data_IF_002845811157
#
_entry.id   IF_002845811157
#
_cell.length_a   1.000
_cell.length_b   1.000
_cell.length_c   1.000
_cell.angle_alpha   90.00
_cell.angle_beta   90.00
_cell.angle_gamma   90.00
#
_symmetry.space_group_name_H-M   'P 1'
#
loop_
_entity.id
_entity.type
_entity.pdbx_description
1 polymer ?
#
# COMPACT_ATOMS: atom_id res chain seq x y z
N UNK A 1 89.80 41.56 -63.82
CA UNK A 1 90.28 40.67 -64.09
C UNK A 1 89.82 39.71 -62.72
N UNK A 2 89.09 38.60 -62.34
CA UNK A 2 88.72 37.35 -61.58
C UNK A 2 88.33 37.69 -60.03
N UNK A 3 87.49 36.95 -59.17
CA UNK A 3 86.93 35.78 -59.97
C UNK A 3 85.55 35.52 -59.16
N UNK A 4 84.76 34.92 -60.27
CA UNK A 4 83.37 34.75 -59.94
C UNK A 4 83.29 33.30 -59.65
N UNK A 5 83.46 32.42 -58.61
CA UNK A 5 83.15 30.68 -58.53
C UNK A 5 81.91 31.33 -58.03
N UNK A 6 80.80 29.66 -58.12
CA UNK A 6 79.44 29.50 -57.34
C UNK A 6 79.88 28.34 -56.64
N UNK A 7 78.69 27.84 -55.78
CA UNK A 7 78.45 26.82 -55.80
C UNK A 7 79.01 25.88 -54.09
N UNK A 8 78.64 25.24 -53.20
CA UNK A 8 77.33 24.94 -53.39
C UNK A 8 76.67 24.84 -51.84
N UNK A 9 75.26 25.04 -51.43
CA UNK A 9 74.62 24.01 -49.94
C UNK A 9 74.59 22.75 -50.66
N UNK A 10 75.19 21.91 -49.03
CA UNK A 10 74.99 21.21 -48.53
C UNK A 10 73.61 21.18 -47.52
N UNK A 11 72.51 20.88 -47.55
CA UNK A 11 71.14 20.52 -46.78
C UNK A 11 71.42 19.63 -45.60
N UNK A 12 70.89 19.42 -44.50
CA UNK A 12 70.23 18.22 -43.55
C UNK A 12 70.79 17.55 -42.46
N UNK A 13 70.96 18.11 -41.57
CA UNK A 13 71.25 16.73 -40.14
C UNK A 13 70.30 17.08 -38.77
N UNK A 14 69.35 17.97 -39.27
CA UNK A 14 68.57 17.93 -37.59
C UNK A 14 67.06 17.45 -37.55
N UNK A 15 66.24 16.83 -38.55
CA UNK A 15 65.12 16.55 -38.47
C UNK A 15 65.70 14.36 -37.56
N UNK A 16 66.80 14.04 -37.42
CA UNK A 16 67.16 12.67 -37.22
C UNK A 16 66.70 12.25 -36.09
N UNK A 17 67.78 13.34 -35.50
CA UNK A 17 67.75 13.40 -33.78
C UNK A 17 66.87 13.62 -33.10
N UNK A 18 65.44 13.99 -33.44
CA UNK A 18 64.22 14.06 -32.75
C UNK A 18 63.48 12.90 -33.37
N UNK A 19 63.64 12.35 -34.45
CA UNK A 19 62.52 11.05 -34.15
C UNK A 19 63.08 9.91 -33.68
N UNK A 20 65.07 10.17 -33.22
CA UNK A 20 65.51 8.79 -32.47
C UNK A 20 64.90 9.01 -31.40
N UNK A 21 64.49 10.42 -30.72
CA UNK A 21 63.76 10.26 -29.38
C UNK A 21 62.66 10.32 -29.27
N UNK A 22 61.76 10.11 -30.49
CA UNK A 22 60.00 9.98 -30.35
C UNK A 22 60.25 8.35 -30.99
N UNK A 23 61.32 7.59 -31.57
CA UNK A 23 61.28 6.29 -31.38
C UNK A 23 61.44 5.85 -29.95
N UNK A 24 62.68 6.13 -29.11
CA UNK A 24 63.21 5.53 -28.23
C UNK A 24 61.84 6.01 -27.15
N UNK A 25 60.61 6.79 -27.28
CA UNK A 25 59.65 6.91 -26.37
C UNK A 25 58.42 6.37 -26.82
N UNK A 26 58.37 5.84 -27.79
CA UNK A 26 57.51 4.55 -28.57
C UNK A 26 58.29 3.11 -27.94
N UNK A 27 59.28 3.04 -28.32
CA UNK A 27 59.44 1.92 -27.45
C UNK A 27 59.74 1.66 -25.43
N UNK A 28 60.04 2.80 -25.18
CA UNK A 28 59.71 2.26 -23.64
C UNK A 28 57.76 2.55 -23.19
N UNK A 29 57.37 2.72 -24.03
CA UNK A 29 55.82 2.64 -24.01
C UNK A 29 55.17 1.37 -24.14
N UNK A 30 55.92 1.00 -25.19
CA UNK A 30 55.25 -0.52 -25.62
C UNK A 30 55.86 -1.99 -24.67
N UNK A 31 56.83 -1.55 -23.93
CA UNK A 31 57.44 -2.32 -22.56
C UNK A 31 57.07 -1.96 -21.38
N UNK A 32 56.29 -1.08 -21.09
CA UNK A 32 55.14 -0.87 -19.80
C UNK A 32 54.47 -1.83 -20.14
N UNK A 33 54.50 -3.11 -18.93
CA UNK A 33 53.50 -3.94 -18.87
C UNK A 33 51.90 -3.40 -18.83
N UNK A 34 50.75 -4.03 -19.40
CA UNK A 34 49.88 -3.48 -19.25
C UNK A 34 49.45 -3.02 -18.13
N UNK A 35 49.03 -2.05 -17.71
CA UNK A 35 48.00 -1.68 -16.28
C UNK A 35 47.37 -2.82 -16.20
N UNK A 36 46.80 -3.49 -15.87
CA UNK A 36 45.15 -3.94 -16.34
C UNK A 36 43.93 -2.67 -15.95
N UNK A 37 43.39 -2.60 -17.47
CA UNK A 37 42.34 -1.80 -17.46
C UNK A 37 41.40 -1.94 -16.13
N UNK A 38 40.96 -1.26 -15.86
CA UNK A 38 40.23 -1.17 -14.52
C UNK A 38 38.87 -2.50 -15.77
N UNK A 39 39.06 -3.58 -14.82
CA UNK A 39 38.08 -4.94 -15.32
C UNK A 39 36.78 -4.30 -15.82
N UNK A 40 36.10 -4.45 -17.17
CA UNK A 40 34.65 -4.06 -17.15
C UNK A 40 34.22 -4.73 -15.98
N UNK A 41 33.05 -3.19 -15.23
CA UNK A 41 32.43 -3.84 -14.32
C UNK A 41 32.06 -4.79 -14.23
N UNK A 42 31.45 -6.04 -13.57
CA UNK A 42 31.24 -7.49 -13.87
C UNK A 42 29.82 -6.66 -14.25
N UNK A 43 29.14 -7.61 -15.68
CA UNK A 43 27.91 -7.50 -16.10
C UNK A 43 26.96 -7.53 -14.71
N UNK A 44 26.22 -6.50 -15.00
CA UNK A 44 25.38 -6.20 -13.53
C UNK A 44 24.66 -7.39 -13.53
N UNK A 45 24.21 -8.60 -12.30
CA UNK A 45 23.66 -9.43 -12.27
C UNK A 45 22.37 -8.68 -12.48
N UNK A 46 21.81 -9.36 -13.42
CA UNK A 46 20.19 -9.36 -13.56
C UNK A 46 19.75 -10.47 -12.73
N UNK A 47 18.61 -10.41 -11.91
CA UNK A 47 18.20 -11.57 -11.38
C UNK A 47 16.55 -11.26 -11.89
N UNK A 48 15.91 -12.25 -12.39
CA UNK A 48 14.68 -12.49 -12.95
C UNK A 48 13.83 -13.56 -11.87
N UNK A 49 12.75 -13.32 -12.34
CA UNK A 49 11.59 -13.97 -11.36
C UNK A 49 10.45 -13.91 -12.26
N UNK A 50 10.16 -15.14 -12.88
CA UNK A 50 8.34 -15.55 -13.65
C UNK A 50 7.67 -15.62 -12.54
N UNK A 51 6.41 -14.60 -13.46
CA UNK A 51 5.21 -14.79 -12.22
C UNK A 51 4.01 -14.89 -13.41
N UNK A 52 2.61 -15.03 -13.11
CA UNK A 52 1.53 -15.29 -14.18
C UNK A 52 1.26 -13.94 -14.86
N UNK A 53 1.79 -12.74 -14.18
CA UNK A 53 1.40 -11.49 -15.40
C UNK A 53 2.61 -10.95 -15.71
N UNK A 54 3.64 -11.35 -15.39
CA UNK A 54 5.20 -10.42 -15.43
C UNK A 54 6.01 -11.25 -15.51
N UNK A 55 7.05 -11.35 -16.47
CA UNK A 55 8.55 -11.50 -16.17
C UNK A 55 9.47 -10.24 -15.07
N UNK A 56 9.59 -10.58 -13.79
CA UNK A 56 10.64 -9.09 -13.23
C UNK A 56 11.74 -9.04 -13.41
N UNK A 57 12.64 -8.65 -13.61
CA UNK A 57 14.10 -8.07 -13.61
C UNK A 57 14.67 -7.50 -12.77
N UNK A 58 15.79 -7.13 -12.15
CA UNK A 58 16.47 -6.31 -11.93
C UNK A 58 17.77 -6.73 -11.04
N UNK A 59 18.64 -5.86 -10.59
CA UNK A 59 19.97 -6.07 -10.11
C UNK A 59 20.01 -6.52 -8.69
N UNK A 60 18.59 -6.24 -7.58
CA UNK A 60 18.63 -6.82 -6.50
C UNK A 60 17.74 -7.80 -6.48
N UNK A 61 17.74 -9.33 -6.21
CA UNK A 61 17.21 -10.22 -6.04
C UNK A 61 15.94 -9.67 -4.73
N UNK A 62 16.16 -9.25 -3.81
CA UNK A 62 15.18 -8.58 -2.72
C UNK A 62 14.15 -7.74 -3.58
N UNK A 63 14.58 -6.86 -4.03
CA UNK A 63 13.35 -5.59 -4.92
C UNK A 63 12.68 -6.53 -6.10
N UNK A 64 13.50 -7.63 -7.07
CA UNK A 64 12.79 -8.39 -7.82
C UNK A 64 11.39 -9.43 -6.95
N UNK A 65 11.66 -10.04 -5.77
CA UNK A 65 11.17 -10.99 -5.18
C UNK A 65 10.15 -10.03 -4.40
N UNK A 66 10.29 -9.33 -4.17
CA UNK A 66 9.25 -8.37 -3.67
C UNK A 66 8.17 -7.68 -4.60
N UNK A 67 8.72 -7.53 -6.12
CA UNK A 67 7.83 -7.15 -6.60
C UNK A 67 6.83 -8.49 -7.25
N UNK A 68 7.74 -9.14 -7.71
CA UNK A 68 6.98 -10.89 -8.25
C UNK A 68 6.02 -10.99 -7.20
N UNK A 69 5.88 -10.65 -5.95
CA UNK A 69 4.76 -10.65 -4.62
C UNK A 69 3.67 -10.15 -5.16
N UNK A 70 3.68 -8.52 -5.88
CA UNK A 70 2.57 -7.83 -5.95
C UNK A 70 2.13 -8.86 -7.24
N UNK A 71 2.91 -8.79 -8.19
CA UNK A 71 2.12 -9.21 -9.26
C UNK A 71 1.61 -11.12 -8.87
N UNK A 72 1.59 -11.97 -7.88
CA UNK A 72 1.48 -13.11 -7.70
C UNK A 72 -0.29 -12.66 -6.73
N UNK A 73 0.07 -11.72 -5.86
CA UNK A 73 -0.92 -11.03 -5.32
C UNK A 73 -1.90 -10.55 -6.07
N UNK A 74 -1.75 -10.16 -7.12
CA UNK A 74 -2.52 -9.37 -8.24
C UNK A 74 -3.34 -10.81 -9.40
N UNK A 75 -2.69 -11.58 -9.38
CA UNK A 75 -3.24 -12.96 -10.32
C UNK A 75 -3.98 -13.73 -9.30
N UNK A 76 -3.87 -13.78 -7.86
CA UNK A 76 -4.64 -14.14 -6.89
C UNK A 76 -6.21 -13.58 -6.76
N UNK A 77 -6.03 -12.21 -6.69
CA UNK A 77 -7.17 -11.38 -6.54
C UNK A 77 -7.95 -11.66 -7.95
N UNK A 78 -7.21 -11.39 -9.17
CA UNK A 78 -8.58 -11.83 -10.46
C UNK A 78 -8.89 -13.25 -10.35
N UNK A 79 -8.27 -13.98 -10.35
CA UNK A 79 -8.77 -15.49 -9.92
C UNK A 79 -9.56 -16.05 -8.85
N UNK A 80 -9.21 -15.52 -7.80
CA UNK A 80 -10.20 -16.06 -6.27
C UNK A 80 -11.50 -15.18 -6.73
N UNK A 81 -11.28 -13.92 -6.81
CA UNK A 81 -12.71 -12.78 -6.52
C UNK A 81 -13.10 -12.86 -7.90
N UNK A 82 -12.55 -12.61 -9.20
CA UNK A 82 -13.20 -12.33 -10.17
C UNK A 82 -13.87 -13.23 -11.05
N UNK A 83 -13.52 -14.76 -10.69
CA UNK A 83 -13.10 -15.93 -11.67
C UNK A 83 -12.07 -15.93 -12.62
N UNK A 84 -11.06 -14.77 -12.91
CA UNK A 84 -10.37 -14.28 -13.82
C UNK A 84 -9.30 -14.91 -14.75
N UNK A 85 -9.03 -15.99 -15.20
CA UNK A 85 -8.17 -16.84 -16.23
C UNK A 85 -6.75 -15.74 -16.15
N UNK A 86 -5.32 -16.12 -16.08
CA UNK A 86 -4.32 -15.19 -16.39
C UNK A 86 -4.73 -15.03 -17.98
N UNK A 87 -3.61 -13.77 -18.10
CA UNK A 87 -3.89 -12.91 -19.59
C UNK A 87 -2.83 -14.21 -20.47
N UNK A 88 -3.44 -14.23 -21.77
CA UNK A 88 -2.59 -15.22 -22.54
C UNK A 88 -1.12 -14.48 -23.00
N UNK A 89 -0.22 -15.33 -23.01
CA UNK A 89 1.28 -14.65 -23.68
C UNK A 89 0.92 -13.95 -24.46
N UNK A 90 2.26 -12.89 -24.78
CA UNK A 90 3.53 -13.13 -24.24
C UNK A 90 3.03 -12.05 -22.67
N UNK A 91 3.87 -12.40 -21.48
CA UNK A 91 4.28 -12.07 -20.56
C UNK A 91 4.45 -10.59 -20.92
N UNK A 92 4.45 -10.12 -19.91
CA UNK A 92 4.80 -8.06 -19.71
C UNK A 92 6.15 -8.52 -18.87
N UNK A 93 7.04 -7.36 -19.36
CA UNK A 93 8.68 -7.15 -19.02
C UNK A 93 8.32 -6.43 -17.58
N UNK A 94 8.91 -6.58 -16.25
CA UNK A 94 8.87 -5.39 -15.44
C UNK A 94 10.37 -4.94 -15.41
N UNK A 95 11.02 -4.20 -15.39
CA UNK A 95 12.39 -3.70 -14.96
C UNK A 95 12.63 -2.89 -14.33
N UNK A 96 13.10 -3.14 -13.13
CA UNK A 96 13.66 -2.73 -11.90
C UNK A 96 15.08 -1.58 -12.24
N UNK A 97 14.78 -0.18 -12.20
CA UNK A 97 15.58 0.60 -12.99
C UNK A 97 15.37 1.78 -12.70
N UNK A 98 16.47 3.20 -12.12
CA UNK A 98 16.36 4.01 -12.07
C UNK A 98 16.48 4.98 -13.43
N UNK A 99 15.68 5.05 -14.43
CA UNK A 99 15.72 5.71 -15.82
C UNK A 99 15.40 6.91 -15.93
N UNK A 100 16.66 8.07 -15.68
CA UNK A 100 16.47 9.43 -15.66
C UNK A 100 15.07 9.79 -17.04
N UNK A 101 14.46 10.42 -16.22
CA UNK A 101 13.22 11.19 -17.44
C UNK A 101 12.22 10.17 -17.43
N UNK A 102 11.87 9.25 -16.58
CA UNK A 102 11.20 8.09 -16.57
C UNK A 102 10.19 8.39 -15.05
N UNK A 103 8.63 8.67 -15.55
CA UNK A 103 8.22 8.39 -13.86
C UNK A 103 8.57 7.50 -13.70
N UNK A 104 7.87 7.30 -11.89
CA UNK A 104 8.30 6.06 -11.18
C UNK A 104 7.69 4.68 -11.83
N UNK A 105 6.65 4.74 -11.96
CA UNK A 105 6.20 3.94 -12.80
C UNK A 105 6.03 3.73 -14.47
N UNK A 106 6.71 3.43 -15.27
CA UNK A 106 6.69 3.81 -16.73
C UNK A 106 6.15 2.90 -17.80
N UNK A 107 5.15 2.63 -18.63
CA UNK A 107 4.31 1.61 -19.52
C UNK A 107 5.24 2.01 -20.63
N UNK A 108 5.61 1.23 -21.43
CA UNK A 108 5.96 0.74 -22.62
C UNK A 108 5.29 0.13 -23.77
N UNK A 109 5.74 0.00 -24.54
CA UNK A 109 4.89 -1.08 -25.66
C UNK A 109 6.42 -1.34 -26.95
N UNK A 110 7.38 -2.77 -26.32
CA UNK A 110 8.68 -2.83 -27.33
C UNK A 110 7.51 -4.03 -27.90
N UNK A 111 7.93 -3.81 -29.49
CA UNK A 111 8.00 -5.40 -30.27
C UNK A 111 6.74 -6.12 -29.80
N UNK A 112 5.36 -5.40 -29.50
CA UNK A 112 4.55 -6.10 -29.22
C UNK A 112 4.14 -6.42 -27.75
N UNK A 113 5.69 -6.62 -27.38
CA UNK A 113 5.55 -6.90 -25.60
C UNK A 113 5.30 -5.30 -24.94
N UNK A 114 4.37 -5.27 -23.45
CA UNK A 114 4.79 -4.80 -22.21
C UNK A 114 5.68 -4.44 -21.86
N UNK A 115 6.72 -3.64 -21.88
CA UNK A 115 7.61 -3.19 -20.84
C UNK A 115 7.52 -2.58 -19.79
N UNK A 116 7.17 -2.65 -18.32
CA UNK A 116 7.01 -1.95 -17.41
C UNK A 116 8.24 -1.28 -16.40
N UNK A 117 8.44 0.02 -17.00
CA UNK A 117 10.13 0.17 -16.27
C UNK A 117 9.64 0.79 -14.84
N UNK A 118 10.31 0.28 -13.47
CA UNK A 118 9.89 0.57 -11.86
C UNK A 118 11.26 0.97 -11.64
N UNK A 119 10.90 2.28 -10.80
CA UNK A 119 11.65 3.02 -9.60
C UNK A 119 10.87 2.47 -8.41
N UNK A 120 11.53 1.77 -7.68
CA UNK A 120 10.80 0.95 -6.79
C UNK A 120 10.67 2.12 -5.40
N UNK A 121 11.62 2.48 -5.41
CA UNK A 121 11.27 3.74 -3.91
C UNK A 121 11.93 3.15 -2.63
N UNK A 122 11.42 3.71 -1.70
CA UNK A 122 12.20 3.28 -0.59
C UNK A 122 10.90 2.62 -0.06
N UNK A 123 10.70 2.54 1.63
CA UNK A 123 10.02 1.09 2.21
C UNK A 123 8.24 2.18 2.16
N UNK A 124 8.49 3.31 2.05
CA UNK A 124 6.80 4.14 2.45
C UNK A 124 6.20 3.97 0.97
N UNK A 125 7.21 4.40 0.00
CA UNK A 125 6.49 4.56 -1.63
C UNK A 125 6.66 3.06 -2.23
N UNK A 126 7.10 1.95 -2.00
CA UNK A 126 7.75 0.81 -2.95
C UNK A 126 6.31 0.34 -2.66
N UNK A 127 5.45 -0.16 -1.98
CA UNK A 127 4.29 -1.04 -1.86
C UNK A 127 3.27 -0.08 -3.32
N UNK A 128 2.76 0.38 -2.83
CA UNK A 128 2.26 1.51 -3.63
C UNK A 128 2.85 1.62 -5.49
N UNK A 129 3.97 1.63 -5.37
CA UNK A 129 4.98 1.52 -7.25
C UNK A 129 4.84 -0.07 -7.39
N UNK A 130 4.56 -0.72 -6.23
CA UNK A 130 5.20 -2.32 -6.81
C UNK A 130 3.25 -2.80 -7.64
N UNK A 131 2.72 -2.38 -6.54
CA UNK A 131 1.39 -2.52 -7.06
C UNK A 131 0.84 -1.70 -8.30
N UNK A 132 0.97 -0.75 -8.15
CA UNK A 132 0.70 -0.02 -9.12
C UNK A 132 1.58 -0.26 -10.70
N UNK A 133 2.55 -0.73 -10.59
CA UNK A 133 3.01 -1.41 -11.92
C UNK A 133 3.01 -2.99 -11.95
N UNK A 134 2.32 -4.16 -10.97
CA UNK A 134 1.91 -4.99 -11.62
C UNK A 134 0.25 -4.59 -11.93
N UNK A 135 -0.55 -3.89 -11.77
CA UNK A 135 -1.84 -3.37 -12.17
C UNK A 135 -1.27 -2.86 -13.51
N UNK A 136 -0.16 -2.25 -13.88
CA UNK A 136 -0.18 -2.01 -15.21
C UNK A 136 -0.13 -2.63 -16.05
N UNK A 137 1.14 -3.95 -15.68
CA UNK A 137 1.48 -4.98 -16.38
C UNK A 137 0.21 -5.61 -17.02
N UNK A 138 -0.79 -6.13 -16.11
CA UNK A 138 -2.04 -6.84 -16.66
C UNK A 138 -2.75 -6.33 -17.29
N UNK A 139 -3.07 -4.17 -17.24
CA UNK A 139 -3.92 -4.13 -17.80
C UNK A 139 -3.87 -3.21 -19.21
N UNK A 140 -2.36 -3.17 -19.69
CA UNK A 140 -1.63 -2.92 -20.81
C UNK A 140 -1.50 -4.28 -21.46
N UNK A 141 -1.88 -5.51 -21.22
CA UNK A 141 -1.37 -6.92 -21.67
C UNK A 141 -2.98 -6.95 -22.31
N UNK A 142 -4.01 -6.71 -21.55
CA UNK A 142 -5.35 -6.86 -21.82
C UNK A 142 -6.11 -5.79 -23.07
N UNK A 143 -5.49 -4.94 -22.73
CA UNK A 143 -5.75 -3.32 -23.69
C UNK A 143 -4.92 -4.22 -25.13
N UNK A 144 -3.51 -4.43 -25.37
CA UNK A 144 -2.95 -4.75 -26.22
C UNK A 144 -3.52 -6.19 -26.61
N UNK A 145 -4.20 -7.13 -25.79
CA UNK A 145 -4.75 -8.54 -27.26
C UNK A 145 -6.03 -7.95 -27.86
N UNK A 146 -6.72 -6.80 -27.26
CA UNK A 146 -7.80 -6.22 -27.99
C UNK A 146 -7.71 -5.39 -29.90
N UNK A 147 -5.87 -5.28 -29.49
CA UNK A 147 -5.20 -3.82 -30.30
C UNK A 147 -5.39 -2.51 -30.15
N UNK A 148 -5.76 -2.41 -28.41
CA UNK A 148 -5.61 -1.33 -27.88
C UNK A 148 -4.38 -0.89 -27.35
N UNK A 149 -4.27 0.21 -27.19
CA UNK A 149 -3.24 1.23 -27.09
C UNK A 149 -2.73 0.74 -25.39
N UNK A 150 -1.94 0.81 -24.82
CA UNK A 150 -1.20 0.15 -23.24
C UNK A 150 -1.68 1.20 -22.26
N UNK A 151 -2.26 2.54 -22.39
CA UNK A 151 -2.27 3.36 -21.56
C UNK A 151 -3.55 3.61 -21.66
N UNK A 152 -4.87 3.25 -22.18
CA UNK A 152 -5.84 3.09 -22.57
C UNK A 152 -6.66 2.98 -21.58
N UNK A 153 -6.45 2.58 -20.53
CA UNK A 153 -7.71 2.02 -19.63
C UNK A 153 -7.43 3.26 -18.47
N UNK A 154 -9.31 3.28 -18.03
CA UNK A 154 -9.53 4.14 -16.98
C UNK A 154 -8.71 4.50 -15.64
N UNK A 155 -7.92 5.33 -15.13
CA UNK A 155 -7.07 5.90 -14.26
C UNK A 155 -7.63 5.30 -13.22
N UNK A 156 -8.99 5.20 -12.86
CA UNK A 156 -9.38 4.41 -11.67
C UNK A 156 -9.08 3.06 -11.20
N UNK A 157 -9.50 2.57 -12.58
CA UNK A 157 -8.99 1.43 -12.73
C UNK A 157 -7.71 0.73 -12.27
N UNK A 158 -6.22 1.57 -12.41
CA UNK A 158 -5.26 0.70 -12.31
C UNK A 158 -5.19 1.12 -11.10
N UNK A 159 -5.66 2.03 -10.14
CA UNK A 159 -5.16 2.70 -8.72
C UNK A 159 -6.24 1.36 -7.85
N UNK A 160 -7.23 1.20 -8.42
CA UNK A 160 -8.21 0.39 -7.85
C UNK A 160 -7.32 -1.36 -7.37
N UNK A 161 -6.96 -1.62 -8.45
CA UNK A 161 -6.23 -2.73 -8.56
C UNK A 161 -5.00 -2.80 -7.66
N UNK A 162 -4.34 -2.00 -8.11
CA UNK A 162 -3.15 -1.04 -7.11
C UNK A 162 -3.34 -1.36 -5.71
N UNK A 163 -4.28 -0.59 -5.14
CA UNK A 163 -5.07 -0.76 -3.50
C UNK A 163 -5.33 -2.31 -3.28
N UNK A 164 -6.06 -2.75 -3.93
CA UNK A 164 -6.62 -4.31 -3.92
C UNK A 164 -5.70 -5.33 -3.50
N UNK A 165 -4.39 -4.97 -4.70
CA UNK A 165 -3.01 -5.97 -4.54
C UNK A 165 -2.17 -5.45 -2.80
N UNK A 166 -2.12 -3.82 -2.41
CA UNK A 166 -1.85 -3.63 -1.61
C UNK A 166 -2.46 -4.35 -0.31
N UNK A 167 -3.62 -4.31 -0.24
CA UNK A 167 -4.58 -4.46 0.93
C UNK A 167 -4.65 -5.98 0.75
N UNK A 168 -4.35 -7.05 0.10
CA UNK A 168 -4.42 -8.09 0.20
C UNK A 168 -2.50 -8.56 0.92
N UNK A 169 -1.66 -7.80 0.69
CA UNK A 169 -0.67 -8.11 1.11
C UNK A 169 -0.20 -7.53 2.44
N UNK A 170 -1.11 -6.54 2.75
CA UNK A 170 -1.27 -5.73 3.76
C UNK A 170 -2.48 -5.61 4.65
N UNK A 171 -3.38 -6.46 4.80
CA UNK A 171 -4.27 -6.59 5.42
C UNK A 171 -4.77 -5.45 6.68
N UNK A 172 -3.68 -4.76 7.56
CA UNK A 172 -4.34 -2.97 8.08
C UNK A 172 -4.41 -2.45 6.54
N UNK A 173 -4.15 -2.25 5.82
CA UNK A 173 -4.26 -0.50 5.01
C UNK A 173 -5.72 -0.82 4.90
N UNK A 174 -6.46 -2.11 4.60
CA UNK A 174 -7.66 -2.06 4.17
C UNK A 174 -8.47 -1.20 5.55
N UNK A 175 -8.23 -1.66 6.53
CA UNK A 175 -8.88 -1.21 7.64
C UNK A 175 -8.36 0.67 7.80
N UNK A 176 -7.27 0.97 7.59
CA UNK A 176 -6.58 2.41 7.65
C UNK A 176 -7.59 3.11 5.92
N UNK A 177 -8.01 2.62 5.34
CA UNK A 177 -8.21 3.41 3.88
C UNK A 177 -9.95 3.68 4.26
N UNK A 178 -10.39 2.70 5.17
CA UNK A 178 -12.01 2.63 5.54
C UNK A 178 -11.89 3.76 6.57
N UNK A 179 -10.87 3.61 7.33
CA UNK A 179 -11.19 4.89 8.67
C UNK A 179 -10.74 6.52 8.12
N UNK A 180 -9.97 6.45 7.15
CA UNK A 180 -9.35 7.60 6.42
C UNK A 180 -11.17 8.09 5.85
N UNK A 181 -11.68 7.15 4.81
CA UNK A 181 -12.31 7.53 4.16
C UNK A 181 -13.68 7.61 4.89
N UNK A 182 -13.75 7.75 6.05
CA UNK A 182 -14.73 7.85 7.25
C UNK A 182 -14.45 9.60 7.64
N UNK A 183 -13.60 9.81 7.81
CA UNK A 183 -13.22 11.29 8.10
C UNK A 183 -12.86 12.08 6.88
N UNK A 184 -12.72 11.63 5.62
CA UNK A 184 -12.47 12.54 4.77
C UNK A 184 -13.65 12.70 3.89
N UNK A 185 -13.40 14.10 2.77
CA UNK A 185 -15.05 14.33 2.09
C UNK A 185 -14.74 13.37 1.00
N UNK A 186 -16.10 13.25 0.32
CA UNK A 186 -16.48 12.13 -0.26
C UNK A 186 -15.60 12.86 -2.11
N UNK A 187 -14.96 11.93 -2.47
CA UNK A 187 -14.42 12.80 -3.58
C UNK A 187 -15.47 12.47 -5.08
N UNK A 188 -15.48 13.65 -5.71
CA UNK A 188 -16.88 13.32 -6.96
C UNK A 188 -16.67 11.63 -7.76
N UNK A 189 -17.52 11.24 -8.17
CA UNK A 189 -16.84 10.38 -9.68
C UNK A 189 -16.74 10.58 -10.69
N UNK A 190 -16.61 11.62 -10.69
CA UNK A 190 -15.99 12.54 -11.68
C UNK A 190 -14.19 12.53 -11.52
N UNK A 191 -14.13 12.99 -10.41
CA UNK A 191 -12.37 12.90 -10.29
C UNK A 191 -11.79 11.51 -9.20
N UNK A 192 -12.85 10.78 -9.66
CA UNK A 192 -12.45 9.34 -9.17
C UNK A 192 -11.91 8.56 -10.89
N UNK A 193 -12.78 8.46 -11.60
CA UNK A 193 -13.12 8.35 -13.01
C UNK A 193 -11.76 8.72 -13.68
N UNK A 194 -11.22 10.16 -13.22
CA UNK A 194 -10.06 10.63 -14.00
C UNK A 194 -8.77 10.69 -13.14
N UNK A 195 -8.72 9.91 -11.86
CA UNK A 195 -7.84 9.23 -11.53
C UNK A 195 -7.10 10.52 -10.65
N UNK A 196 -8.01 11.61 -10.41
CA UNK A 196 -7.61 12.73 -9.72
C UNK A 196 -7.72 12.59 -7.98
N UNK A 197 -9.02 11.79 -7.92
CA UNK A 197 -8.79 11.31 -6.51
C UNK A 197 -7.95 10.51 -5.68
N UNK A 198 -7.75 10.80 -5.10
CA UNK A 198 -6.75 9.63 -3.59
C UNK A 198 -7.11 8.22 -3.98
N UNK A 199 -6.22 7.78 -4.33
CA UNK A 199 -6.12 6.16 -4.58
C UNK A 199 -6.89 4.70 -3.81
N UNK A 200 -7.48 5.59 -2.52
CA UNK A 200 -8.46 4.87 -1.41
C UNK A 200 -9.84 4.99 -1.94
N UNK A 201 -10.04 6.08 -2.88
CA UNK A 201 -11.34 6.32 -3.25
C UNK A 201 -11.50 5.50 -4.79
N UNK A 202 -10.60 5.69 -5.52
CA UNK A 202 -10.86 4.31 -6.36
C UNK A 202 -11.21 3.14 -6.24
N UNK A 203 -10.32 2.67 -5.18
CA UNK A 203 -10.53 1.47 -4.16
C UNK A 203 -11.82 1.14 -3.76
N UNK A 204 -12.45 2.04 -2.64
CA UNK A 204 -13.83 1.69 -2.38
C UNK A 204 -14.50 2.15 -3.22
N UNK A 205 -14.23 3.12 -4.17
CA UNK A 205 -15.27 2.97 -5.60
C UNK A 205 -15.54 1.47 -6.18
N UNK A 206 -14.25 1.22 -6.35
CA UNK A 206 -14.52 -0.78 -6.95
C UNK A 206 -15.28 -1.22 -6.32
N UNK A 207 -14.93 -1.50 -4.74
CA UNK A 207 -15.90 -2.22 -3.77
C UNK A 207 -16.85 -2.10 -3.68
N UNK A 208 -17.72 -1.07 -4.08
CA UNK A 208 -19.09 -0.56 -4.23
C UNK A 208 -19.87 -1.17 -5.41
N UNK A 209 -18.98 -0.73 -6.95
CA UNK A 209 -19.79 -1.34 -7.80
C UNK A 209 -19.44 -2.38 -8.16
N UNK A 210 -18.86 -3.67 -7.67
CA UNK A 210 -19.02 -4.88 -7.70
C UNK A 210 -19.90 -5.66 -7.14
N UNK A 211 -20.58 -5.30 -5.91
CA UNK A 211 -22.02 -5.96 -5.95
C UNK A 211 -23.24 -5.52 -6.88
N UNK A 212 -23.06 -4.10 -7.16
CA UNK A 212 -24.26 -3.57 -8.36
C UNK A 212 -23.92 -4.43 -9.69
N UNK A 213 -22.48 -4.90 -10.00
CA UNK A 213 -22.29 -5.66 -11.18
C UNK A 213 -22.97 -7.00 -10.97
N UNK A 214 -23.33 -7.56 -9.65
CA UNK A 214 -23.69 -8.83 -9.11
C UNK A 214 -22.76 -9.74 -9.68
N UNK A 215 -22.80 -10.80 -10.62
CA UNK A 215 -22.11 -12.23 -11.03
C UNK A 215 -20.49 -11.63 -10.77
N UNK A 216 -19.71 -12.43 -10.21
CA UNK A 216 -18.21 -12.67 -10.80
C UNK A 216 -17.91 -12.73 -12.42
N UNK A 217 -18.62 -13.17 -13.08
CA UNK A 217 -18.41 -12.90 -14.46
C UNK A 217 -18.71 -11.85 -14.88
N UNK A 218 -19.63 -10.98 -14.50
CA UNK A 218 -20.25 -9.63 -14.81
C UNK A 218 -18.91 -8.17 -14.42
N UNK A 219 -18.45 -8.79 -13.32
CA UNK A 219 -17.22 -7.79 -12.61
C UNK A 219 -16.35 -7.98 -13.36
N UNK A 220 -15.35 -9.08 -13.85
CA UNK A 220 -14.93 -9.39 -14.80
C UNK A 220 -15.28 -9.15 -16.15
N UNK A 221 -15.97 -8.92 -16.57
CA UNK A 221 -16.25 -8.60 -17.95
C UNK A 221 -16.01 -6.57 -17.61
N UNK A 222 -17.01 -6.33 -16.86
CA UNK A 222 -16.88 -4.79 -16.19
C UNK A 222 -14.76 -4.56 -16.37
N UNK A 223 -14.35 -5.26 -15.26
CA UNK A 223 -13.05 -4.52 -15.24
C UNK A 223 -12.13 -4.56 -16.63
N UNK A 224 -12.29 -6.04 -18.13
CA UNK A 224 -11.81 -6.41 -18.75
C UNK A 224 -12.05 -4.89 -19.45
N UNK A 225 -13.52 -4.59 -19.81
CA UNK A 225 -13.76 -3.27 -20.62
C UNK A 225 -13.05 -1.99 -20.34
N UNK A 226 -13.05 -2.40 -18.86
CA UNK A 226 -12.21 -0.57 -18.25
C UNK A 226 -10.82 -0.61 -18.51
N UNK A 227 -10.15 -2.18 -18.70
CA UNK A 227 -8.77 -2.04 -18.88
C UNK A 227 -8.87 -1.80 -20.82
N UNK A 228 -9.63 -1.84 -21.78
CA UNK A 228 -9.61 -1.58 -22.42
C UNK A 228 -10.37 0.07 -23.16
N UNK A 229 -10.30 0.44 -22.34
CA UNK A 229 -10.78 1.66 -22.08
C UNK A 229 -12.00 2.02 -22.52
N UNK A 230 -13.33 1.34 -22.23
CA UNK A 230 -15.06 1.50 -22.02
C UNK A 230 -15.21 2.19 -20.85
N UNK A 231 -15.78 2.99 -21.28
CA UNK A 231 -16.04 3.86 -19.75
C UNK A 231 -17.32 3.19 -18.65
N UNK A 232 -16.56 2.86 -17.43
CA UNK A 232 -17.57 2.20 -16.38
C UNK A 232 -19.05 3.25 -16.41
N UNK A 233 -18.83 4.61 -16.30
CA UNK A 233 -19.83 4.86 -16.40
C UNK A 233 -21.35 4.96 -17.11
N UNK A 234 -21.01 4.44 -18.15
CA UNK A 234 -21.89 4.30 -19.47
C UNK A 234 -22.81 2.43 -18.73
N UNK A 235 -22.10 1.71 -17.90
CA UNK A 235 -22.28 0.97 -17.61
C UNK A 235 -23.16 0.85 -16.14
N UNK A 236 -22.88 2.22 -15.13
CA UNK A 236 -23.11 2.20 -14.21
C UNK A 236 -24.47 3.00 -14.11
N UNK A 237 -24.46 4.02 -15.48
CA UNK A 237 -26.12 4.59 -16.02
C UNK A 237 -27.04 3.48 -16.28
N UNK A 238 -26.36 2.61 -16.30
CA UNK A 238 -27.65 1.37 -16.71
C UNK A 238 -27.89 1.02 -15.94
N UNK A 239 -27.43 0.75 -14.93
CA UNK A 239 -27.85 -0.05 -13.49
C UNK A 239 -28.39 0.78 -12.74
N UNK A 240 -27.91 2.04 -12.84
CA UNK A 240 -28.23 3.13 -11.74
C UNK A 240 -28.67 4.48 -12.51
N UNK A 241 -30.12 4.90 -12.14
CA UNK A 241 -30.93 5.92 -12.38
C UNK A 241 -29.51 7.54 -12.22
N UNK A 242 -29.15 7.42 -11.13
CA UNK A 242 -27.80 8.56 -10.55
C UNK A 242 -26.44 8.18 -9.99
N UNK A 243 -25.67 7.83 -11.06
CA UNK A 243 -24.49 7.63 -10.86
C UNK A 243 -23.64 8.63 -9.45
N UNK A 244 -23.39 9.63 -9.76
CA UNK A 244 -23.16 10.34 -8.62
C UNK A 244 -23.72 10.06 -7.23
N UNK A 245 -24.80 9.72 -7.52
CA UNK A 245 -25.71 10.06 -5.86
C UNK A 245 -25.62 8.42 -5.50
N UNK A 246 -25.88 7.71 -6.15
CA UNK A 246 -25.24 6.46 -5.87
C UNK A 246 -24.24 6.00 -5.10
N UNK A 247 -23.24 6.85 -5.82
CA UNK A 247 -21.73 6.71 -5.35
C UNK A 247 -21.91 7.19 -3.92
N UNK A 248 -22.62 8.37 -3.57
CA UNK A 248 -22.17 9.19 -1.99
C UNK A 248 -23.05 8.14 -1.11
N UNK A 249 -24.19 7.46 -1.63
CA UNK A 249 -24.91 6.52 -0.94
C UNK A 249 -24.50 5.14 -0.63
N UNK A 250 -23.54 4.80 -1.80
CA UNK A 250 -22.70 2.95 -1.71
C UNK A 250 -21.28 3.78 -0.67
N UNK A 251 -20.43 4.49 -0.72
CA UNK A 251 -19.57 4.72 0.01
C UNK A 251 -19.87 5.23 1.11
N UNK A 252 -21.07 5.65 1.70
CA UNK A 252 -21.47 5.81 3.21
C UNK A 252 -21.65 4.26 3.80
N UNK A 253 -22.48 3.45 2.85
CA UNK A 253 -22.80 1.77 3.45
C UNK A 253 -21.83 1.08 3.48
N UNK A 254 -21.08 1.37 2.26
CA UNK A 254 -19.78 0.76 2.54
C UNK A 254 -18.64 0.74 3.56
N UNK A 255 -18.69 2.08 4.14
CA UNK A 255 -17.96 2.98 5.45
C UNK A 255 -18.45 2.59 6.38
N UNK A 256 -19.48 2.33 6.56
CA UNK A 256 -21.02 1.99 7.66
C UNK A 256 -20.80 0.58 7.96
N UNK A 257 -21.14 -0.08 7.11
CA UNK A 257 -21.22 -1.60 7.11
C UNK A 257 -20.12 -2.80 7.73
N UNK A 258 -18.81 -1.66 7.51
CA UNK A 258 -17.58 -2.37 8.07
C UNK A 258 -17.19 -1.92 9.38
N UNK A 259 -17.59 -3.20 10.49
CA UNK A 259 -16.87 -2.79 11.65
C UNK A 259 -15.33 -3.03 11.64
N UNK A 260 -14.46 -1.89 12.13
CA UNK A 260 -13.05 -2.54 11.62
C UNK A 260 -12.60 -3.40 12.48
N UNK A 261 -11.65 -4.42 11.38
CA UNK A 261 -10.90 -5.54 12.10
C UNK A 261 -10.31 -5.82 13.48
N UNK A 262 -9.58 -4.04 13.66
CA UNK A 262 -9.24 -3.69 14.83
C UNK A 262 -9.53 -2.04 15.09
N UNK A 263 -9.99 -1.98 16.65
CA UNK A 263 -9.97 -0.45 17.27
C UNK A 263 -8.79 0.14 16.83
N UNK A 264 -9.00 0.88 16.51
CA UNK A 264 -7.69 2.13 16.56
C UNK A 264 -7.67 2.65 18.54
N UNK A 265 -6.98 3.54 18.71
CA UNK A 265 -6.39 4.00 19.58
C UNK A 265 -7.51 4.59 20.44
N UNK A 266 -8.66 5.90 19.78
CA UNK A 266 -9.23 6.70 19.92
C UNK A 266 -10.77 5.36 19.98
N UNK A 267 -10.47 4.41 19.40
CA UNK A 267 -11.62 3.85 19.19
C UNK A 267 -11.71 2.91 20.38
N UNK A 268 -10.74 2.20 20.75
CA UNK A 268 -10.22 1.33 21.74
C UNK A 268 -10.87 2.13 22.98
N UNK A 269 -10.37 3.18 23.43
CA UNK A 269 -10.56 3.93 24.30
C UNK A 269 -12.23 4.22 24.80
N UNK A 270 -12.92 4.56 23.25
CA UNK A 270 -14.09 4.80 23.51
C UNK A 270 -15.14 3.91 23.59
N UNK A 271 -14.86 2.63 23.03
CA UNK A 271 -15.08 1.28 23.61
C UNK A 271 -15.46 0.66 24.63
N UNK A 272 -14.12 1.06 25.60
CA UNK A 272 -13.83 0.54 26.80
C UNK A 272 -14.83 2.09 27.78
N UNK A 273 -14.91 2.74 27.49
CA UNK A 273 -15.84 4.02 28.30
C UNK A 273 -17.04 3.42 28.31
N UNK A 274 -17.54 3.02 27.14
CA UNK A 274 -19.04 2.80 26.80
C UNK A 274 -19.50 1.54 27.63
N UNK A 275 -18.35 0.21 27.47
CA UNK A 275 -18.72 -0.87 28.25
C UNK A 275 -18.94 -0.93 29.37
N UNK A 276 -17.69 0.67 30.26
CA UNK A 276 -17.68 0.81 31.34
C UNK A 276 -18.32 1.85 32.25
N UNK A 277 -19.56 2.07 31.57
CA UNK A 277 -20.39 2.80 31.99
C UNK A 277 -21.82 2.49 32.36
N UNK A 278 -21.87 2.11 33.39
CA UNK A 278 -23.60 1.51 33.80
C UNK A 278 -24.29 2.94 34.62
N UNK A 279 -25.46 2.49 33.75
CA UNK A 279 -26.49 3.16 33.71
C UNK A 279 -27.82 2.31 34.24
N UNK A 280 -28.54 2.53 35.26
CA UNK A 280 -29.85 1.61 35.66
C UNK A 280 -30.69 2.16 36.51
N UNK A 281 -31.93 1.80 36.06
CA UNK A 281 -33.08 2.69 36.43
C UNK A 281 -33.03 1.83 38.05
N UNK A 282 -32.82 2.50 38.96
CA UNK A 282 -33.16 1.77 40.55
C UNK A 282 -33.76 2.45 41.10
N UNK A 283 -35.24 2.45 40.51
CA UNK A 283 -36.61 3.09 41.22
C UNK A 283 -36.74 4.39 41.52
N UNK A 284 -35.29 5.27 40.76
CA UNK A 284 -35.59 6.64 41.04
C UNK A 284 -35.71 7.48 39.72
N UNK A 285 -35.26 6.58 38.48
CA UNK A 285 -34.73 6.85 37.14
C UNK A 285 -33.68 6.55 36.70
N UNK A 286 -32.81 6.73 35.95
CA UNK A 286 -31.82 6.05 35.33
C UNK A 286 -30.56 7.11 36.06
N UNK A 287 -29.87 5.58 36.85
CA UNK A 287 -28.59 6.57 37.49
C UNK A 287 -27.00 5.80 37.03
N UNK A 288 -26.39 6.89 37.08
CA UNK A 288 -24.75 6.39 36.53
C UNK A 288 -24.35 5.96 37.45
N UNK A 289 -23.79 4.74 37.73
CA UNK A 289 -23.26 4.22 39.09
C UNK A 289 -22.01 3.67 38.59
N UNK A 290 -20.71 3.99 39.28
CA UNK A 290 -19.37 3.53 39.11
C UNK A 290 -19.17 1.94 39.44
N UNK A 291 -18.67 1.34 38.80
CA UNK A 291 -17.88 -0.12 38.80
C UNK A 291 -18.01 -0.43 40.36
N UNK A 292 -17.02 0.39 40.88
CA UNK A 292 -17.10 0.33 42.32
C UNK A 292 -18.20 0.22 43.41
N UNK A 293 -19.11 0.71 43.03
CA UNK A 293 -20.48 1.23 43.77
C UNK A 293 -21.34 -0.23 43.56
N UNK A 294 -21.21 -0.74 41.96
CA UNK A 294 -22.34 -1.79 41.00
C UNK A 294 -22.24 -3.24 42.48
N UNK A 295 -21.36 -3.67 43.02
CA UNK A 295 -21.82 -4.84 44.35
C UNK A 295 -23.13 -4.92 44.62
N UNK A 296 -23.53 -3.96 45.62
CA UNK A 296 -24.73 -3.50 46.10
C UNK A 296 -26.13 -3.87 45.41
N UNK A 297 -26.01 -3.76 44.12
CA UNK A 297 -27.23 -3.94 43.21
C UNK A 297 -27.20 -5.13 42.24
N UNK A 298 -26.29 -6.11 42.50
CA UNK A 298 -25.55 -7.51 41.88
C UNK A 298 -26.84 -8.08 41.85
N UNK A 299 -28.15 -8.40 42.68
CA UNK A 299 -28.89 -9.19 42.98
C UNK A 299 -30.03 -8.61 41.89
N UNK A 300 -30.31 -7.43 40.84
CA UNK A 300 -31.36 -6.65 40.28
C UNK A 300 -31.44 -7.69 38.96
N UNK A 301 -32.19 -7.80 38.42
CA UNK A 301 -32.22 -8.64 37.45
C UNK A 301 -31.62 -8.01 36.06
N UNK A 302 -31.68 -6.46 36.52
CA UNK A 302 -31.46 -5.74 35.30
C UNK A 302 -30.00 -5.69 34.78
N UNK A 303 -29.58 -5.35 36.18
CA UNK A 303 -27.36 -5.43 36.30
C UNK A 303 -27.10 -6.75 35.61
N UNK A 304 -27.56 -7.85 36.06
CA UNK A 304 -27.28 -9.11 36.13
C UNK A 304 -27.09 -9.25 34.37
N UNK A 305 -28.56 -9.08 33.80
CA UNK A 305 -28.79 -9.21 32.44
C UNK A 305 -27.75 -8.05 31.75
N UNK A 306 -27.32 -6.91 31.88
CA UNK A 306 -26.36 -6.00 31.61
C UNK A 306 -25.12 -6.99 31.42
N UNK A 307 -24.61 -6.87 33.06
CA UNK A 307 -23.10 -7.41 33.19
C UNK A 307 -23.43 -8.71 31.75
N UNK A 308 -24.05 -9.70 32.12
CA UNK A 308 -23.97 -10.49 30.93
C UNK A 308 -23.48 -10.15 29.56
N UNK A 309 -24.77 -8.93 28.86
CA UNK A 309 -24.64 -8.71 27.45
C UNK A 309 -23.36 -8.14 27.56
N UNK A 310 -22.60 -7.05 28.49
CA UNK A 310 -21.41 -6.54 28.18
C UNK A 310 -20.28 -7.67 28.07
N UNK A 311 -20.01 -8.67 28.73
CA UNK A 311 -18.89 -9.75 29.11
C UNK A 311 -19.26 -10.58 27.93
N UNK A 312 -20.09 -11.15 27.06
CA UNK A 312 -20.41 -11.41 25.83
C UNK A 312 -19.91 -10.67 25.00
N UNK A 313 -20.42 -9.04 24.66
CA UNK A 313 -19.56 -8.03 24.13
C UNK A 313 -18.41 -8.13 24.00
N UNK A 314 -17.77 -7.62 25.49
CA UNK A 314 -16.52 -7.78 25.66
C UNK A 314 -15.27 -9.19 24.78
N UNK A 315 -16.15 -10.28 25.01
CA UNK A 315 -15.12 -11.62 24.77
C UNK A 315 -15.00 -11.71 23.02
N UNK A 316 -15.99 -11.35 22.16
CA UNK A 316 -16.48 -11.07 21.05
C UNK A 316 -15.17 -9.85 20.56
N UNK A 317 -15.17 -8.86 21.15
CA UNK A 317 -14.53 -7.68 20.41
C UNK A 317 -12.59 -7.62 21.25
N UNK A 318 -12.78 -8.47 22.33
CA UNK A 318 -11.30 -8.53 22.87
C UNK A 318 -9.90 -8.94 21.87
N UNK A 319 -10.04 -9.43 20.77
CA UNK A 319 -9.55 -9.76 19.59
C UNK A 319 -9.23 -8.85 18.72
N UNK A 320 -9.77 -7.84 18.60
CA UNK A 320 -10.08 -6.50 17.69
C UNK A 320 -9.54 -5.36 18.61
N UNK A 321 -8.99 -5.08 19.97
CA UNK A 321 -8.86 -4.68 20.83
C UNK A 321 -7.26 -4.12 20.52
N UNK A 322 -7.24 -2.41 20.51
CA UNK A 322 -5.51 -2.05 20.08
C UNK A 322 -4.54 -2.69 21.11
N UNK A 323 -3.47 -2.79 20.99
CA UNK A 323 -2.09 -3.30 22.32
C UNK A 323 -2.30 -2.68 23.23
N UNK A 324 -2.26 -1.31 22.78
CA UNK A 324 -2.40 -0.42 24.22
C UNK A 324 -3.31 -0.22 25.38
N UNK A 325 -4.20 -0.26 24.95
CA UNK A 325 -5.30 -1.13 25.74
C UNK A 325 -5.49 -2.01 26.39
N UNK A 326 -4.45 -3.27 26.42
CA UNK A 326 -5.07 -4.40 26.22
C UNK A 326 -4.93 -4.73 27.65
N UNK A 327 -4.21 -4.44 28.53
CA UNK A 327 -4.29 -4.66 30.25
C UNK A 327 -5.45 -4.14 30.93
N UNK A 328 -6.27 -3.07 30.48
CA UNK A 328 -7.35 -2.97 30.87
C UNK A 328 -8.49 -3.33 30.40
N UNK A 329 -8.45 -3.62 28.66
CA UNK A 329 -9.30 -4.67 28.78
C UNK A 329 -9.71 -6.04 29.43
N UNK A 330 -8.55 -6.80 29.52
CA UNK A 330 -8.46 -8.12 30.51
C UNK A 330 -8.97 -7.50 31.66
N UNK A 331 -8.50 -6.84 32.41
CA UNK A 331 -8.50 -6.74 33.71
C UNK A 331 -10.47 -6.29 34.17
N UNK A 332 -10.72 -5.27 33.08
CA UNK A 332 -11.86 -5.46 33.11
C UNK A 332 -12.86 -6.51 32.90
N UNK A 333 -12.33 -6.95 32.04
CA UNK A 333 -13.21 -8.50 31.49
C UNK A 333 -13.07 -9.39 32.69
N UNK A 334 -12.44 -9.50 33.49
CA UNK A 334 -11.74 -10.12 34.61
C UNK A 334 -12.96 -9.72 36.05
N UNK A 335 -13.13 -8.60 35.80
CA UNK A 335 -14.24 -7.90 36.34
C UNK A 335 -15.59 -8.41 36.21
N UNK A 336 -15.72 -8.14 34.62
CA UNK A 336 -17.37 -8.69 34.67
C UNK A 336 -17.12 -10.27 35.17
N UNK A 337 -16.46 -11.06 34.55
CA UNK A 337 -16.07 -12.22 35.30
C UNK A 337 -16.38 -12.67 36.29
N UNK A 338 -15.85 -12.13 37.53
CA UNK A 338 -15.55 -12.17 38.66
C UNK A 338 -17.14 -11.59 39.17
N UNK A 339 -17.64 -10.28 39.01
CA UNK A 339 -18.37 -10.12 39.62
C UNK A 339 -20.16 -10.03 39.65
N UNK A 340 -20.18 -11.70 39.23
CA UNK A 340 -22.05 -12.72 40.17
C UNK A 340 -21.20 -13.15 41.43
N UNK A 341 -20.00 -13.29 41.65
CA UNK A 341 -19.68 -14.30 42.73
C UNK A 341 -18.72 -13.91 43.82
N UNK A 342 -17.89 -12.70 43.69
CA UNK A 342 -16.52 -12.37 44.11
C UNK A 342 -17.13 -11.62 45.00
N UNK A 343 -16.31 -11.32 46.50
CA UNK A 343 -16.72 -10.25 47.15
C UNK A 343 -16.42 -8.96 47.22
N UNK A 344 -16.81 -7.58 47.30
CA UNK A 344 -16.73 -6.52 47.38
C UNK A 344 -15.90 -6.10 47.33
N UNK A 345 -14.68 -6.47 48.19
CA UNK A 345 -13.26 -6.07 48.03
C UNK A 345 -11.89 -6.22 47.32
N UNK A 346 -12.57 -7.69 46.67
CA UNK A 346 -11.75 -7.65 45.18
C UNK A 346 -12.35 -7.49 44.41
N UNK A 347 -13.62 -7.15 44.01
CA UNK A 347 -14.09 -6.23 43.02
C UNK A 347 -13.50 -4.75 43.09
N UNK A 348 -13.58 -4.17 44.12
CA UNK A 348 -12.63 -2.99 44.28
C UNK A 348 -11.27 -2.90 43.83
N UNK A 349 -10.73 -3.76 44.27
CA UNK A 349 -9.57 -3.86 43.97
C UNK A 349 -9.00 -4.13 42.32
N UNK A 350 -10.03 -4.95 41.62
CA UNK A 350 -9.95 -5.04 40.26
C UNK A 350 -10.28 -4.06 39.40
N UNK A 351 -11.53 -3.32 39.89
CA UNK A 351 -12.02 -1.91 39.54
C UNK A 351 -10.61 -0.59 39.73
N UNK A 352 -10.18 -0.36 40.79
CA UNK A 352 -8.69 -0.04 40.61
C UNK A 352 -7.87 -0.17 39.37
N UNK A 353 -7.92 -1.34 39.57
CA UNK A 353 -6.50 -1.54 38.79
C UNK A 353 -6.72 -1.17 37.20
N UNK A 354 -8.06 -1.65 36.99
CA UNK A 354 -8.57 -1.26 35.84
C UNK A 354 -8.82 0.75 35.05
N UNK A 355 -8.59 1.41 36.56
CA UNK A 355 -8.83 2.46 36.40
C UNK A 355 -7.19 2.92 36.02
N UNK A 356 -6.43 2.35 36.71
CA UNK A 356 -5.06 2.76 36.25
C UNK A 356 -4.20 2.49 35.49
N UNK A 357 -5.05 1.16 34.71
CA UNK A 357 -4.54 0.76 33.61
C UNK A 357 -4.75 1.44 32.53
N UNK A 358 -6.36 2.01 32.76
CA UNK A 358 -7.04 2.98 31.59
C UNK A 358 -6.67 4.56 30.89
N UNK A 359 -5.95 4.78 32.69
CA UNK A 359 -5.03 6.08 32.38
C UNK A 359 -3.93 6.00 32.09
N UNK A 360 -3.06 5.07 32.48
CA UNK A 360 -1.73 4.96 31.54
C UNK A 360 -1.75 4.51 30.06
N UNK A 361 -2.67 3.77 29.68
CA UNK A 361 -3.38 4.09 28.20
C UNK A 361 -3.63 4.69 27.73
N UNK A 362 -4.08 6.05 28.65
CA UNK A 362 -4.95 7.25 27.64
C UNK A 362 -3.41 8.22 27.79
N UNK A 363 -2.68 8.35 28.45
CA UNK A 363 -1.40 8.49 28.86
C UNK A 363 -0.36 8.55 27.40
N UNK A 364 -0.12 6.85 26.83
CA UNK A 364 0.72 6.30 26.15
C UNK A 364 0.10 7.09 24.63
N UNK A 365 -1.77 6.73 24.65
CA UNK A 365 -2.05 7.41 23.43
C UNK A 365 -1.75 9.09 23.22
N UNK A 366 -1.53 9.17 24.23
CA UNK A 366 -0.95 10.95 23.82
C UNK A 366 0.05 10.85 23.32
N UNK A 367 1.34 10.34 23.71
CA UNK A 367 2.21 10.01 23.50
C UNK A 367 2.78 9.68 22.27
N UNK A 368 1.77 8.69 21.33
CA UNK A 368 2.12 8.29 20.47
C UNK A 368 1.10 9.59 19.12
N UNK A 369 -0.08 10.38 19.45
CA UNK A 369 -0.56 10.99 18.73
C UNK A 369 0.20 12.29 18.72
N UNK A 370 0.91 12.90 19.82
CA UNK A 370 1.95 13.98 19.55
C UNK A 370 3.06 13.58 18.38
N UNK A 371 3.54 11.93 18.66
CA UNK A 371 4.42 11.72 17.88
C UNK A 371 4.26 11.79 16.52
N UNK A 372 2.98 11.35 15.78
CA UNK A 372 2.45 11.09 14.90
C UNK A 372 2.29 12.13 14.31
N UNK A 373 2.20 13.44 15.34
CA UNK A 373 1.73 14.64 14.85
C UNK A 373 2.53 15.76 14.46
N UNK A 374 3.52 15.10 15.60
CA UNK A 374 5.02 16.28 15.00
C UNK A 374 5.80 16.22 13.76
N UNK A 375 6.43 17.34 13.44
CA UNK A 375 6.87 17.49 12.13
C UNK A 375 8.34 16.71 11.99
N UNK A 376 8.52 15.47 11.31
CA UNK A 376 10.16 15.35 11.36
C UNK A 376 10.79 16.14 10.57
N UNK A 377 11.65 16.27 11.45
CA UNK A 377 13.06 17.56 11.44
C UNK A 377 13.34 16.97 9.81
N UNK A 378 13.16 18.30 8.71
CA UNK A 378 14.02 18.08 7.43
C UNK A 378 15.34 18.02 7.93
N UNK A 379 16.22 16.94 7.61
CA UNK A 379 17.77 16.65 7.56
C UNK A 379 18.28 17.12 6.62
N UNK A 380 19.21 18.50 7.78
CA UNK A 380 19.95 19.60 6.57
C UNK A 380 20.95 18.53 5.81
#
# INVERSE_FOLDING_TARGET
>A
MAPRWKSTKATLAAPDMVKALVACAWLAAAAAEPTPAPAPPPPAHVYSSDTPIAVVAGEKVTEVSFVATHCVALQRYLEFTLNLPAAPPPLARLELADVPGYAPVETRVVAGTVLVVLRLGDGKEAPARAGEAAAQAWLARVALLVGKAADVSEPWTRQALACEVVAQLRPAMNDYWYREGRRAVPATLADILAGKAPAREAFLFWRALRPTLGAPAEQSKTLIASAQGNTVLALLAKAVPSPDEWWLVQRAELLLARAPVSLGLAESAESLDDIARFVFDVGRGDELISGRDLPPHRDLPAVKASLQGRLAGLRREILRQNPVYHNAWRTFGTWLEKFPTAKPEELAALWAQYQQERQAAEELRREIDAALTSPTPVAK
#
